data_IF_950795463696
#
_entry.id   IF_950795463696
#
_cell.length_a   1.000
_cell.length_b   1.000
_cell.length_c   1.000
_cell.angle_alpha   90.00
_cell.angle_beta   90.00
_cell.angle_gamma   90.00
#
_symmetry.space_group_name_H-M   'P 1'
#
loop_
_entity.id
_entity.type
_entity.pdbx_description
1 polymer ?
#
# COMPACT_ATOMS: atom_id res chain seq x y z
N UNK A 1 11.20 17.37 27.94
CA UNK A 1 10.54 15.82 28.53
C UNK A 1 10.47 15.53 30.21
N UNK A 2 11.40 16.06 30.67
CA UNK A 2 11.49 15.60 32.29
C UNK A 2 10.18 15.95 33.05
N UNK A 3 9.41 16.84 32.40
CA UNK A 3 8.11 17.22 33.26
C UNK A 3 6.50 16.04 33.03
N UNK A 4 6.62 15.58 32.12
CA UNK A 4 5.91 14.24 32.00
C UNK A 4 5.99 12.94 32.47
N UNK A 5 5.74 12.53 33.19
CA UNK A 5 5.89 10.96 33.89
C UNK A 5 4.87 10.28 33.00
N UNK A 6 5.45 9.22 32.41
CA UNK A 6 5.02 8.14 31.63
C UNK A 6 4.44 7.65 33.09
N UNK A 7 2.74 7.14 32.80
CA UNK A 7 2.21 6.25 33.65
C UNK A 7 2.71 5.19 33.96
N UNK A 8 2.64 4.44 35.10
CA UNK A 8 4.11 3.13 35.36
C UNK A 8 3.26 2.35 34.53
N UNK A 9 2.01 1.82 34.30
CA UNK A 9 1.53 1.08 33.49
C UNK A 9 1.90 0.65 32.23
N UNK A 10 2.47 1.90 31.33
CA UNK A 10 2.37 2.15 30.14
C UNK A 10 3.98 2.43 29.97
N UNK A 11 4.74 2.57 30.98
CA UNK A 11 6.53 2.53 30.67
C UNK A 11 6.80 1.18 30.28
N UNK A 12 6.76 0.26 30.55
CA UNK A 12 7.08 -1.00 30.14
C UNK A 12 6.70 -0.88 28.76
N UNK A 13 5.80 -0.75 28.16
CA UNK A 13 5.05 -0.77 26.55
C UNK A 13 5.84 0.13 26.28
N UNK A 14 5.98 1.05 26.41
CA UNK A 14 6.68 2.31 25.72
C UNK A 14 8.14 1.99 25.71
N UNK A 15 9.06 1.28 26.62
CA UNK A 15 10.39 0.30 26.66
C UNK A 15 10.22 -0.26 25.18
N UNK A 16 9.52 -1.06 25.61
CA UNK A 16 8.92 -2.35 24.64
C UNK A 16 9.20 -1.94 23.06
N UNK A 17 8.33 -0.61 22.88
CA UNK A 17 8.08 0.18 21.44
C UNK A 17 9.68 0.33 21.28
N UNK A 18 10.88 1.14 22.20
CA UNK A 18 11.98 1.14 21.65
C UNK A 18 12.56 -0.08 21.45
N UNK A 19 12.53 -0.81 22.00
CA UNK A 19 13.18 -1.78 21.60
C UNK A 19 12.64 -2.79 20.18
N UNK A 20 11.97 -2.77 20.05
CA UNK A 20 11.08 -2.68 18.78
C UNK A 20 11.74 -1.75 17.47
N UNK A 21 11.72 -0.57 17.37
CA UNK A 21 12.06 -0.04 16.61
C UNK A 21 13.85 0.20 16.63
N UNK A 22 14.36 -0.34 17.90
CA UNK A 22 15.89 -0.38 17.65
C UNK A 22 16.44 -1.41 17.31
N UNK A 23 15.62 -2.62 17.14
CA UNK A 23 15.39 -3.71 16.33
C UNK A 23 14.82 -3.64 14.87
N UNK A 24 14.21 -3.07 14.58
CA UNK A 24 13.99 -2.77 13.04
C UNK A 24 13.63 -3.86 11.89
N UNK A 25 13.24 -3.76 11.08
CA UNK A 25 12.55 -5.21 9.94
C UNK A 25 13.28 -5.30 9.07
N UNK A 26 13.85 -6.04 8.61
CA UNK A 26 15.10 -6.58 7.58
C UNK A 26 13.97 -6.20 6.47
N UNK A 27 14.72 -6.03 5.25
CA UNK A 27 14.05 -5.39 3.84
C UNK A 27 14.86 -5.69 3.01
N UNK A 28 14.30 -6.75 1.98
CA UNK A 28 15.05 -7.17 0.87
C UNK A 28 15.24 -5.69 -0.40
N UNK A 29 16.00 -5.36 -0.24
CA UNK A 29 16.29 -4.38 -1.06
C UNK A 29 16.17 -4.26 -2.88
N UNK A 30 16.83 -5.64 -2.98
CA UNK A 30 16.98 -5.71 -4.02
C UNK A 30 15.55 -5.93 -4.97
N UNK A 31 14.82 -7.03 -4.37
CA UNK A 31 13.44 -6.89 -4.58
C UNK A 31 12.43 -5.15 -5.24
N UNK A 32 13.01 -4.60 -3.74
CA UNK A 32 12.32 -3.20 -3.60
C UNK A 32 12.94 -1.90 -5.09
N UNK A 33 14.00 -2.41 -5.48
CA UNK A 33 15.37 -1.77 -5.97
C UNK A 33 14.36 -2.14 -7.50
N UNK A 34 14.24 -3.53 -8.18
CA UNK A 34 13.65 -3.84 -9.28
C UNK A 34 11.96 -3.88 -9.57
N UNK A 35 11.56 -3.32 -8.43
CA UNK A 35 9.97 -3.32 -8.06
C UNK A 35 9.87 -1.28 -8.90
N UNK A 36 10.69 -0.77 -8.22
CA UNK A 36 10.42 0.53 -8.63
C UNK A 36 10.69 0.88 -10.05
N UNK A 37 12.22 0.45 -10.26
CA UNK A 37 12.46 -0.02 -11.76
C UNK A 37 11.26 -0.33 -12.27
N UNK A 38 10.57 -1.67 -12.66
CA UNK A 38 9.15 -1.96 -13.63
C UNK A 38 8.37 -1.42 -12.95
N UNK A 39 7.64 -0.33 -11.83
CA UNK A 39 6.81 0.57 -12.12
C UNK A 39 7.21 1.54 -13.22
N UNK A 40 8.41 2.04 -12.97
CA UNK A 40 8.75 3.18 -13.76
C UNK A 40 8.67 3.45 -15.16
N UNK A 41 9.09 1.73 -15.38
CA UNK A 41 8.78 1.69 -17.24
C UNK A 41 7.23 1.62 -17.62
N UNK A 42 6.64 0.94 -16.30
CA UNK A 42 5.60 0.88 -16.75
C UNK A 42 4.62 1.86 -17.03
N UNK A 43 4.78 3.30 -15.83
CA UNK A 43 4.18 4.38 -16.19
C UNK A 43 4.65 5.09 -16.48
N UNK A 44 5.96 5.49 -17.10
CA UNK A 44 6.54 5.62 -18.20
C UNK A 44 5.48 5.57 -19.44
N UNK A 45 5.31 4.29 -19.74
CA UNK A 45 4.42 3.61 -20.54
C UNK A 45 3.48 4.48 -20.78
N UNK A 46 2.88 4.26 -19.73
CA UNK A 46 1.43 4.83 -19.69
C UNK A 46 0.90 6.06 -19.59
N UNK A 47 2.28 7.21 -19.62
CA UNK A 47 2.51 8.42 -19.59
C UNK A 47 2.11 8.70 -21.07
N UNK A 48 2.90 7.87 -21.42
CA UNK A 48 3.36 8.31 -23.34
C UNK A 48 1.48 7.92 -24.43
N UNK A 49 1.27 6.99 -23.38
CA UNK A 49 -0.11 6.50 -24.03
C UNK A 49 -1.15 7.51 -24.18
N UNK A 50 -1.36 8.13 -22.36
CA UNK A 50 -2.03 9.05 -21.94
C UNK A 50 -1.65 10.24 -23.05
N UNK A 51 -0.71 10.81 -23.36
CA UNK A 51 -0.14 12.23 -24.02
C UNK A 51 -0.50 11.60 -25.10
N UNK A 52 -0.30 11.03 -25.93
CA UNK A 52 -0.82 10.35 -27.24
C UNK A 52 -1.91 10.42 -27.41
N UNK A 53 -3.14 9.95 -26.61
CA UNK A 53 -4.08 9.93 -26.60
C UNK A 53 -5.14 11.32 -26.38
N UNK A 54 -4.50 12.15 -25.89
CA UNK A 54 -5.33 12.95 -25.60
C UNK A 54 -4.69 14.73 -25.88
N UNK A 55 -3.17 14.36 -26.73
CA UNK A 55 -2.34 15.70 -26.98
C UNK A 55 -2.22 16.67 -25.57
N UNK A 56 -2.19 16.58 -24.34
CA UNK A 56 -2.23 17.25 -23.01
C UNK A 56 -0.68 16.94 -23.05
N UNK A 57 -0.12 18.32 -22.53
CA UNK A 57 1.26 18.12 -21.76
C UNK A 57 1.44 17.16 -20.80
N UNK A 58 0.65 17.38 -19.98
CA UNK A 58 0.62 16.97 -18.24
C UNK A 58 -0.97 16.10 -18.44
N UNK A 59 -1.20 15.45 -19.47
CA UNK A 59 -2.37 14.08 -18.47
C UNK A 59 -2.36 14.13 -16.72
N UNK A 60 -1.54 14.13 -16.31
CA UNK A 60 -1.39 13.95 -15.16
C UNK A 60 -2.31 14.95 -13.97
N UNK A 61 -2.46 16.00 -14.70
CA UNK A 61 -3.01 17.51 -14.32
C UNK A 61 -4.51 16.98 -14.13
N UNK A 62 -4.86 17.18 -13.07
CA UNK A 62 -6.87 17.25 -12.97
C UNK A 62 -6.95 18.38 -13.67
N UNK A 63 -6.84 19.70 -13.86
CA UNK A 63 -7.32 20.42 -14.38
C UNK A 63 -7.31 20.46 -15.89
N UNK A 64 -6.11 19.83 -16.31
CA UNK A 64 -6.06 19.76 -17.95
C UNK A 64 -6.91 18.60 -18.55
N UNK A 65 -6.94 17.61 -17.63
CA UNK A 65 -7.71 16.54 -17.80
C UNK A 65 -9.06 16.20 -17.78
N UNK A 66 -9.54 17.56 -17.17
CA UNK A 66 -10.88 17.92 -17.01
C UNK A 66 -11.73 18.40 -18.42
N UNK A 67 -10.58 19.81 -18.57
CA UNK A 67 -10.88 20.63 -19.86
C UNK A 67 -11.30 19.81 -21.29
N UNK A 68 -9.91 18.68 -21.30
CA UNK A 68 -10.54 17.72 -22.33
C UNK A 68 -11.28 16.97 -22.51
N UNK A 69 -11.61 16.11 -21.19
CA UNK A 69 -12.85 15.05 -20.72
C UNK A 69 -13.63 16.38 -21.50
N UNK A 70 -14.19 17.51 -21.03
CA UNK A 70 -15.35 18.15 -21.24
C UNK A 70 -15.12 18.73 -22.56
N UNK A 71 -14.41 19.13 -23.36
CA UNK A 71 -13.48 19.07 -24.79
C UNK A 71 -14.66 18.26 -25.65
N UNK A 72 -14.01 16.56 -24.97
CA UNK A 72 -14.13 15.38 -25.95
C UNK A 72 -15.51 15.15 -26.36
N UNK A 73 -16.70 15.00 -24.41
CA UNK A 73 -17.83 14.31 -24.46
C UNK A 73 -18.65 15.31 -24.50
N UNK A 74 -18.28 16.91 -24.30
CA UNK A 74 -19.37 17.40 -24.12
C UNK A 74 -20.16 17.60 -22.76
N UNK A 75 -19.56 16.77 -21.67
CA UNK A 75 -20.08 16.87 -20.72
C UNK A 75 -19.70 17.89 -19.18
N UNK A 76 -19.88 18.37 -18.10
CA UNK A 76 -19.23 19.08 -17.05
C UNK A 76 -18.75 17.98 -16.06
N UNK A 77 -17.85 17.85 -15.97
CA UNK A 77 -16.65 17.69 -14.56
C UNK A 77 -16.74 18.06 -13.39
N UNK A 78 -16.93 17.80 -12.52
CA UNK A 78 -17.09 19.04 -11.18
C UNK A 78 -15.74 17.88 -10.23
N UNK A 79 -15.64 16.64 -10.34
CA UNK A 79 -14.67 15.95 -9.99
C UNK A 79 -13.69 14.66 -10.63
N UNK A 80 -12.67 14.59 -10.58
CA UNK A 80 -12.30 12.88 -11.11
C UNK A 80 -11.39 12.13 -9.67
N UNK A 81 -11.94 12.27 -8.89
CA UNK A 81 -11.76 11.87 -7.17
C UNK A 81 -12.56 10.03 -7.82
N UNK A 82 -11.90 9.09 -7.07
CA UNK A 82 -12.57 7.61 -7.04
C UNK A 82 -13.76 7.55 -7.04
N UNK A 83 -14.92 8.28 -6.36
CA UNK A 83 -16.72 8.13 -6.23
C UNK A 83 -17.13 8.77 -7.47
N UNK A 84 -16.26 9.58 -8.12
CA UNK A 84 -17.19 10.13 -9.19
C UNK A 84 -16.79 9.69 -10.45
N UNK A 85 -15.93 9.07 -10.69
CA UNK A 85 -15.29 8.42 -11.96
C UNK A 85 -16.52 7.68 -12.66
N UNK A 86 -16.88 6.72 -12.02
CA UNK A 86 -17.81 5.88 -12.34
C UNK A 86 -19.24 6.85 -13.42
N UNK A 87 -19.61 7.92 -12.27
CA UNK A 87 -20.56 9.08 -12.95
C UNK A 87 -20.21 9.70 -14.36
N UNK A 88 -18.81 9.94 -14.37
CA UNK A 88 -17.84 10.54 -15.42
C UNK A 88 -18.22 9.13 -16.80
N UNK A 89 -17.67 8.35 -16.35
CA UNK A 89 -17.83 7.00 -17.51
C UNK A 89 -19.52 7.20 -17.96
N UNK A 90 -20.20 6.91 -16.78
CA UNK A 90 -21.27 6.96 -17.51
C UNK A 90 -22.09 7.98 -18.02
N UNK A 91 -21.95 9.41 -18.03
CA UNK A 91 -22.21 10.35 -18.32
C UNK A 91 -21.52 11.24 -20.00
N UNK A 92 -20.43 10.64 -19.94
CA UNK A 92 -19.27 10.88 -21.21
C UNK A 92 -20.00 9.91 -22.43
N UNK A 93 -20.19 8.61 -22.06
CA UNK A 93 -20.35 7.60 -23.11
C UNK A 93 -19.35 7.74 -24.08
N UNK A 94 -18.51 7.53 -23.95
CA UNK A 94 -17.25 7.73 -24.95
C UNK A 94 -15.91 6.88 -24.57
N UNK A 95 -15.82 5.97 -25.65
CA UNK A 95 -14.79 5.15 -25.41
C UNK A 95 -13.02 5.56 -25.14
N UNK A 96 -13.14 7.11 -25.71
CA UNK A 96 -11.47 7.36 -25.48
C UNK A 96 -11.73 8.16 -24.34
N UNK A 97 -13.00 8.61 -23.65
CA UNK A 97 -13.02 8.89 -22.40
C UNK A 97 -12.21 8.00 -21.23
N UNK A 98 -13.37 6.73 -22.04
CA UNK A 98 -12.59 6.12 -20.82
C UNK A 98 -11.32 5.18 -20.30
N UNK A 99 -10.72 5.01 -22.41
CA UNK A 99 -9.14 4.17 -22.45
C UNK A 99 -8.37 5.77 -21.26
N UNK A 100 -8.82 6.70 -21.72
CA UNK A 100 -7.84 7.87 -20.59
C UNK A 100 -8.12 7.52 -19.21
N UNK A 101 -9.01 7.40 -18.29
CA UNK A 101 -9.66 7.12 -17.26
C UNK A 101 -8.74 5.78 -16.91
N UNK A 102 -8.68 4.86 -17.67
CA UNK A 102 -8.06 3.41 -17.29
C UNK A 102 -6.38 3.94 -16.96
N UNK A 103 -5.55 4.68 -18.21
CA UNK A 103 -4.16 5.03 -17.93
C UNK A 103 -4.09 5.72 -17.05
N UNK A 104 -5.11 6.80 -16.11
CA UNK A 104 -4.79 8.01 -15.20
C UNK A 104 -5.46 7.21 -13.84
N UNK A 105 -5.87 5.89 -13.95
CA UNK A 105 -6.42 4.63 -13.00
C UNK A 105 -4.79 4.12 -12.72
N UNK A 106 -3.87 3.40 -13.95
CA UNK A 106 -2.72 2.84 -13.68
C UNK A 106 -1.90 3.88 -13.38
N UNK A 107 -1.46 4.99 -13.27
CA UNK A 107 -0.80 6.28 -13.46
C UNK A 107 -0.94 6.54 -11.71
N UNK A 108 -2.23 6.69 -11.01
CA UNK A 108 -2.40 7.24 -9.96
C UNK A 108 -2.38 6.13 -9.01
N UNK A 109 -1.55 5.07 -9.20
CA UNK A 109 -1.26 3.87 -8.52
C UNK A 109 -0.07 4.00 -7.72
N UNK A 110 -0.24 4.39 -6.18
CA UNK A 110 0.74 4.88 -5.13
C UNK A 110 1.08 3.71 -3.90
N UNK A 111 0.72 2.47 -4.70
CA UNK A 111 1.18 1.07 -3.37
C UNK A 111 2.62 1.05 -3.90
N UNK A 112 3.51 1.40 -4.49
CA UNK A 112 4.76 1.27 -5.21
C UNK A 112 5.46 2.03 -4.40
N UNK A 113 4.65 3.43 -4.06
CA UNK A 113 5.34 4.33 -3.05
C UNK A 113 6.40 3.71 -2.15
N UNK A 114 5.70 2.74 -1.60
CA UNK A 114 5.85 1.81 -0.56
C UNK A 114 7.52 1.44 -0.69
N UNK A 115 7.85 0.89 -1.65
CA UNK A 115 8.98 0.21 -1.98
C UNK A 115 10.28 1.55 -1.86
N UNK A 116 9.55 2.72 -2.53
CA UNK A 116 10.52 3.68 -2.23
C UNK A 116 10.77 4.27 -0.45
N UNK A 117 10.22 4.09 0.31
CA UNK A 117 10.15 4.55 1.24
C UNK A 117 10.89 3.21 2.19
N UNK A 118 10.60 1.97 1.57
CA UNK A 118 11.28 1.21 2.20
C UNK A 118 13.21 1.63 1.63
N UNK A 119 13.23 1.47 0.48
CA UNK A 119 14.71 2.25 -0.14
C UNK A 119 15.53 3.61 0.85
N UNK A 120 14.65 4.70 0.70
CA UNK A 120 14.78 5.71 1.33
C UNK A 120 15.27 5.66 3.25
N UNK A 121 14.65 4.75 3.93
CA UNK A 121 14.54 4.33 5.09
C UNK A 121 15.08 3.11 5.85
N UNK A 122 15.74 2.36 4.91
CA UNK A 122 17.01 1.16 5.18
C UNK A 122 18.01 1.29 5.73
N UNK A 123 18.64 1.15 7.01
CA UNK A 123 19.81 1.36 7.05
C UNK A 123 20.82 0.49 6.65
N UNK A 124 22.20 0.81 6.76
CA UNK A 124 23.45 -0.42 6.08
C UNK A 124 22.92 -1.34 5.95
N UNK A 125 22.64 -2.09 7.21
CA UNK A 125 22.02 -3.50 7.56
C UNK A 125 21.62 -3.65 6.63
N UNK A 126 20.40 -3.44 6.03
CA UNK A 126 18.84 -3.77 5.18
C UNK A 126 17.65 -3.50 6.11
N UNK A 127 18.21 -2.91 7.36
CA UNK A 127 16.58 -2.48 8.18
C UNK A 127 16.17 -1.42 8.46
N UNK A 128 15.05 -1.36 8.24
CA UNK A 128 13.94 -0.07 8.71
C UNK A 128 13.86 0.26 10.29
N UNK A 129 14.07 1.15 10.82
CA UNK A 129 13.73 0.98 12.27
C UNK A 129 12.95 2.43 11.80
N UNK A 130 12.56 2.46 13.62
CA UNK A 130 11.57 3.66 13.81
C UNK A 130 10.07 3.15 13.42
N UNK A 131 10.08 2.17 13.07
CA UNK A 131 8.23 1.65 12.51
C UNK A 131 7.26 1.88 13.31
N UNK A 132 7.29 1.92 14.40
CA UNK A 132 6.18 2.00 15.23
C UNK A 132 6.72 3.84 16.19
N UNK A 133 5.35 4.05 16.46
CA UNK A 133 4.88 5.34 17.87
C UNK A 133 4.26 4.55 18.79
N UNK A 134 4.44 4.62 19.94
CA UNK A 134 4.21 4.04 21.43
C UNK A 134 2.93 5.44 20.96
N UNK A 135 1.67 5.08 21.34
CA UNK A 135 0.76 5.89 21.61
C UNK A 135 0.79 7.29 20.59
N UNK A 136 0.85 6.61 19.23
CA UNK A 136 0.78 7.64 17.99
C UNK A 136 -1.05 7.81 17.44
N UNK A 137 -1.63 7.09 18.01
CA UNK A 137 -2.92 7.45 17.73
C UNK A 137 -3.60 8.10 19.02
N UNK A 138 -3.90 9.18 18.87
CA UNK A 138 -3.81 10.55 19.87
C UNK A 138 -5.62 9.86 20.61
N UNK A 139 -6.13 9.66 19.92
CA UNK A 139 -7.57 9.37 20.28
C UNK A 139 -8.04 8.11 20.78
N UNK A 140 -6.94 7.43 20.55
CA UNK A 140 -7.32 5.51 20.85
C UNK A 140 -6.36 4.95 21.87
N UNK A 141 -4.74 5.42 22.08
CA UNK A 141 -3.78 5.10 22.79
C UNK A 141 -3.31 3.68 21.82
N UNK A 142 -3.68 3.71 20.41
CA UNK A 142 -3.11 2.74 19.72
C UNK A 142 -1.47 3.04 19.11
N UNK A 143 -0.71 1.93 19.48
CA UNK A 143 0.57 2.51 18.50
C UNK A 143 0.17 2.79 17.20
N UNK A 144 0.69 3.44 16.47
CA UNK A 144 1.13 4.31 15.23
C UNK A 144 2.32 3.73 14.05
N UNK A 145 1.81 3.43 12.89
CA UNK A 145 2.99 3.47 12.03
C UNK A 145 3.68 4.29 11.86
N UNK A 146 4.58 4.48 11.65
CA UNK A 146 5.78 5.46 10.95
C UNK A 146 6.24 5.03 9.35
N UNK A 147 7.34 5.85 8.81
CA UNK A 147 7.57 4.96 7.23
C UNK A 147 7.33 4.83 6.52
N UNK A 148 7.14 3.26 6.52
CA UNK A 148 6.73 2.26 5.34
C UNK A 148 4.93 1.81 5.86
N UNK A 149 4.29 2.26 7.10
CA UNK A 149 3.18 1.99 7.55
C UNK A 149 3.38 0.90 7.45
N UNK A 150 3.39 -1.15 8.00
CA UNK A 150 3.32 -1.86 7.97
C UNK A 150 2.04 -2.36 7.84
N UNK A 151 1.04 -1.76 8.78
CA UNK A 151 -0.58 -1.98 8.81
C UNK A 151 -0.79 -1.90 8.16
N UNK A 152 -0.86 -0.64 7.81
CA UNK A 152 -1.70 -0.14 6.22
C UNK A 152 -1.24 -0.72 4.98
N UNK A 153 -0.15 -2.26 5.09
CA UNK A 153 -0.07 -2.63 3.49
C UNK A 153 -1.18 -3.27 2.98
N UNK A 154 -1.34 -3.13 1.10
CA UNK A 154 -2.10 -4.47 0.96
C UNK A 154 -2.04 -5.48 1.06
N UNK A 155 -3.26 -6.04 1.78
CA UNK A 155 -3.32 -7.73 1.49
C UNK A 155 -3.21 -8.29 0.37
N UNK A 156 -1.96 -9.66 0.67
CA UNK A 156 -2.00 -10.16 -0.44
C UNK A 156 -2.86 -11.42 -1.20
N UNK A 157 -3.39 -11.45 -2.08
CA UNK A 157 -5.20 -12.00 -2.58
C UNK A 157 -4.40 -13.19 -3.51
N UNK A 158 -3.24 -12.95 -4.04
CA UNK A 158 -2.42 -13.61 -5.06
C UNK A 158 -2.45 -15.37 -4.50
N UNK A 159 -2.60 -16.35 -5.03
CA UNK A 159 -2.16 -17.56 -4.68
C UNK A 159 -0.76 -17.40 -4.55
N UNK A 160 -0.30 -18.62 -3.48
CA UNK A 160 1.23 -18.43 -2.99
C UNK A 160 1.41 -18.60 -4.43
N UNK A 161 1.97 -19.77 -4.85
CA UNK A 161 2.01 -20.28 -6.19
C UNK A 161 2.44 -18.99 -6.84
N UNK A 162 1.90 -18.41 -7.73
CA UNK A 162 1.77 -16.69 -8.65
C UNK A 162 2.19 -15.85 -7.55
N UNK A 163 2.33 -15.56 -6.47
CA UNK A 163 2.81 -14.74 -5.44
C UNK A 163 4.36 -15.05 -5.94
N UNK A 164 5.04 -15.80 -5.52
CA UNK A 164 6.55 -16.63 -5.56
C UNK A 164 7.01 -16.44 -7.18
N UNK A 165 6.02 -17.03 -8.09
CA UNK A 165 6.67 -16.88 -9.47
C UNK A 165 6.69 -14.71 -9.75
N UNK A 166 5.81 -13.92 -9.43
CA UNK A 166 6.00 -12.90 -9.35
C UNK A 166 6.93 -12.43 -9.01
N UNK A 167 7.37 -12.39 -7.78
CA UNK A 167 8.69 -12.31 -6.92
C UNK A 167 9.65 -12.62 -7.95
N UNK A 168 9.77 -13.86 -8.55
CA UNK A 168 11.01 -14.34 -9.04
C UNK A 168 11.33 -13.61 -10.31
N UNK A 169 10.60 -13.20 -10.86
CA UNK A 169 9.92 -12.69 -12.29
C UNK A 169 10.75 -10.84 -11.77
N UNK A 170 9.87 -10.61 -10.79
CA UNK A 170 10.51 -9.13 -10.08
C UNK A 170 12.13 -9.03 -9.82
N UNK A 171 12.34 -10.23 -9.10
CA UNK A 171 13.76 -10.17 -8.45
C UNK A 171 14.89 -10.40 -10.05
N UNK A 172 14.69 -11.05 -11.22
CA UNK A 172 15.59 -11.32 -12.08
C UNK A 172 15.11 -10.13 -13.06
N UNK A 173 14.43 -8.94 -12.84
CA UNK A 173 13.58 -7.69 -13.72
C UNK A 173 13.50 -8.32 -15.30
N UNK A 174 12.39 -9.60 -15.35
CA UNK A 174 11.76 -10.12 -16.57
C UNK A 174 10.66 -9.46 -16.68
N UNK A 175 10.26 -8.30 -17.23
CA UNK A 175 8.93 -7.52 -17.48
C UNK A 175 8.64 -8.02 -18.54
N UNK A 176 8.77 -9.14 -19.14
CA UNK A 176 8.10 -9.25 -20.70
C UNK A 176 7.34 -10.49 -20.09
N UNK A 177 8.16 -11.54 -19.30
CA UNK A 177 7.35 -12.55 -19.05
C UNK A 177 6.08 -11.91 -17.89
N UNK A 178 6.65 -11.26 -16.95
CA UNK A 178 5.42 -10.39 -16.54
C UNK A 178 4.39 -9.58 -16.69
N UNK A 179 4.18 -9.56 -18.17
CA UNK A 179 3.30 -9.39 -18.85
C UNK A 179 2.74 -10.27 -19.35
N UNK A 180 3.11 -11.09 -19.62
CA UNK A 180 2.17 -12.26 -20.13
C UNK A 180 1.60 -13.06 -19.16
N UNK A 181 1.81 -12.91 -18.20
CA UNK A 181 1.41 -13.81 -17.06
C UNK A 181 0.67 -12.97 -16.06
N UNK A 182 0.91 -11.67 -16.07
CA UNK A 182 -0.08 -10.88 -15.24
C UNK A 182 -0.87 -9.66 -16.13
N UNK A 183 -2.15 -9.46 -15.88
CA UNK A 183 -2.53 -8.85 -16.66
C UNK A 183 -2.27 -7.05 -16.00
N UNK A 184 -2.12 -7.25 -14.44
CA UNK A 184 -1.63 -6.20 -13.97
C UNK A 184 -1.09 -5.69 -13.42
N UNK A 185 0.59 -5.17 -13.86
CA UNK A 185 1.78 -5.75 -12.95
C UNK A 185 1.73 -4.60 -12.14
N UNK A 186 1.04 -3.25 -11.81
CA UNK A 186 1.23 -2.28 -10.93
C UNK A 186 0.46 -3.11 -9.75
N UNK A 187 -0.76 -4.12 -9.85
CA UNK A 187 -1.46 -4.21 -9.08
C UNK A 187 -0.46 -5.56 -8.40
N UNK A 188 0.07 -6.44 -9.46
CA UNK A 188 1.20 -7.72 -8.78
C UNK A 188 2.05 -7.16 -8.27
N UNK A 189 2.84 -5.87 -8.55
CA UNK A 189 3.77 -5.32 -7.42
C UNK A 189 3.27 -4.80 -6.92
N UNK A 190 2.08 -4.72 -6.24
CA UNK A 190 1.56 -4.27 -4.78
C UNK A 190 1.51 -5.14 -3.97
N UNK A 191 0.58 -6.24 -4.64
CA UNK A 191 0.69 -7.60 -4.09
C UNK A 191 2.29 -8.17 -3.00
N UNK A 192 3.32 -7.97 -3.76
CA UNK A 192 4.83 -8.23 -3.32
C UNK A 192 4.88 -7.29 -2.35
N UNK A 193 4.65 -6.33 -1.89
CA UNK A 193 5.07 -5.41 -0.89
C UNK A 193 5.70 -5.96 0.52
N UNK A 194 4.57 -7.30 1.02
CA UNK A 194 4.55 -7.94 1.85
C UNK A 194 5.88 -8.78 2.23
N UNK A 195 6.28 -9.15 0.40
CA UNK A 195 6.84 -10.28 0.80
C UNK A 195 8.92 -9.70 0.60
N UNK A 196 8.84 -8.30 0.82
CA UNK A 196 9.84 -7.72 0.75
C UNK A 196 10.29 -7.37 2.37
N UNK A 197 9.52 -7.77 3.17
CA UNK A 197 10.02 -7.88 4.66
C UNK A 197 10.48 -9.02 4.88
N UNK A 198 11.71 -9.56 5.13
CA UNK A 198 12.89 -10.69 5.37
C UNK A 198 13.15 -10.72 7.14
N UNK A 199 12.57 -12.17 7.63
CA UNK A 199 13.40 -12.22 8.67
C UNK A 199 15.30 -12.26 8.90
N UNK A 200 15.30 -12.27 9.81
CA UNK A 200 17.03 -12.76 10.11
C UNK A 200 17.66 -13.97 9.66
N UNK A 201 18.56 -13.72 9.01
CA UNK A 201 19.15 -15.48 8.61
C UNK A 201 18.89 -16.40 9.84
N UNK A 202 18.37 -17.55 9.30
CA UNK A 202 17.66 -18.34 10.98
C UNK A 202 16.92 -18.46 11.53
N UNK A 203 15.72 -17.28 11.06
CA UNK A 203 15.21 -16.60 11.42
C UNK A 203 13.47 -17.09 10.61
N UNK A 204 12.46 -17.15 11.39
CA UNK A 204 11.13 -16.80 10.60
C UNK A 204 10.54 -15.87 10.91
N UNK A 205 9.23 -15.22 10.68
CA UNK A 205 8.33 -14.56 11.14
C UNK A 205 7.25 -14.91 11.62
N UNK A 206 6.56 -14.99 12.62
CA UNK A 206 5.54 -15.55 13.59
C UNK A 206 3.98 -14.13 13.18
N UNK A 207 3.44 -14.72 12.29
CA UNK A 207 2.21 -13.80 12.30
C UNK A 207 0.88 -14.22 12.93
N UNK A 208 0.57 -13.75 13.76
CA UNK A 208 -0.97 -13.76 14.24
C UNK A 208 -1.34 -12.40 15.01
N UNK A 209 -2.32 -12.50 14.97
CA UNK A 209 -3.57 -11.49 15.17
C UNK A 209 -4.97 -11.89 15.97
N UNK A 210 -5.12 -11.25 16.99
CA UNK A 210 -6.66 -11.56 17.50
C UNK A 210 -7.76 -11.41 16.58
N UNK A 211 -8.30 -12.81 16.21
CA UNK A 211 -9.94 -11.97 15.47
C UNK A 211 -10.56 -11.66 16.71
N UNK A 212 -11.49 -11.04 15.65
CA UNK A 212 -12.95 -9.93 16.37
C UNK A 212 -12.44 -9.17 17.71
N UNK A 213 -11.16 -9.22 18.24
CA UNK A 213 -10.86 -8.28 18.93
C UNK A 213 -11.71 -7.48 19.72
N UNK A 214 -11.89 -6.23 19.42
CA UNK A 214 -13.23 -5.40 19.65
C UNK A 214 -14.76 -6.16 20.04
N UNK A 215 -15.24 -7.24 19.66
CA UNK A 215 -16.09 -7.79 20.04
C UNK A 215 -16.19 -8.61 20.61
N UNK A 216 -14.28 -9.27 21.32
CA UNK A 216 -14.75 -9.74 22.08
C UNK A 216 -14.24 -9.07 23.34
N UNK A 217 -13.84 -7.92 23.34
CA UNK A 217 -13.40 -7.22 24.53
C UNK A 217 -14.84 -6.70 24.97
N UNK A 218 -15.88 -6.40 24.09
CA UNK A 218 -17.29 -5.65 24.22
C UNK A 218 -17.56 -6.40 24.86
N UNK A 219 -18.62 -7.97 24.42
CA UNK A 219 -18.58 -8.96 25.02
C UNK A 219 -18.38 -9.69 26.50
N UNK A 220 -17.39 -9.27 27.07
CA UNK A 220 -16.30 -9.56 28.07
C UNK A 220 -17.38 -8.25 28.70
N UNK A 221 -17.15 -7.04 28.26
CA UNK A 221 -17.66 -5.95 29.33
C UNK A 221 -18.93 -5.90 29.64
N UNK A 222 -19.69 -6.16 28.52
CA UNK A 222 -21.33 -6.68 28.58
C UNK A 222 -21.49 -7.47 29.64
N UNK A 223 -20.69 -8.66 30.02
CA UNK A 223 -20.99 -10.08 30.48
C UNK A 223 -21.81 -11.22 29.42
N UNK A 224 -21.65 -10.91 28.28
CA UNK A 224 -22.16 -11.62 26.97
C UNK A 224 -21.69 -12.57 26.65
N UNK A 225 -22.07 -13.76 27.88
CA UNK A 225 -21.26 -15.04 27.34
C UNK A 225 -21.57 -15.94 26.11
N UNK A 226 -22.54 -16.19 26.12
CA UNK A 226 -23.49 -16.02 24.59
C UNK A 226 -22.45 -16.38 23.47
N UNK A 227 -21.64 -14.98 23.40
CA UNK A 227 -21.54 -14.10 22.24
C UNK A 227 -19.76 -14.74 22.22
N UNK A 228 -19.32 -14.41 23.78
CA UNK A 228 -17.71 -14.90 23.73
C UNK A 228 -17.59 -16.30 23.19
N UNK A 229 -18.43 -17.36 23.33
CA UNK A 229 -18.77 -18.78 23.09
C UNK A 229 -18.76 -18.82 21.22
N UNK A 230 -19.22 -18.21 20.92
CA UNK A 230 -19.57 -17.50 19.25
C UNK A 230 -18.21 -17.48 18.47
N UNK A 231 -17.82 -16.32 19.51
CA UNK A 231 -15.86 -15.78 18.88
C UNK A 231 -15.02 -16.90 18.96
N UNK A 232 -15.13 -17.68 20.18
CA UNK A 232 -13.86 -19.21 20.08
C UNK A 232 -14.29 -20.11 19.58
N UNK A 233 -15.51 -20.43 19.04
CA UNK A 233 -15.55 -21.79 18.12
C UNK A 233 -15.21 -20.89 16.28
#
# INVERSE_FOLDING_TARGET
LSRFEIYPLEQPLWVHDQHINDRGVGVDLALAKRAVEIDGVIKGRLLEDAKTLTGLENPKSTAQLKGWIEETAGITVDSLNKKSIAGVRAEADCDIVDQMLDLRAGLAKTSTEKYNAMLRTAGPDGRIRGLTQFYGASRTGRWAGRLVQMQNLPQNKMPDRDLDTARQLVAAGDLETMELLFDDIAGTLSQLIRTAFVPRKGCRFIVSDFSAIEARVIAWLAQEEWRLDVVNT
#
